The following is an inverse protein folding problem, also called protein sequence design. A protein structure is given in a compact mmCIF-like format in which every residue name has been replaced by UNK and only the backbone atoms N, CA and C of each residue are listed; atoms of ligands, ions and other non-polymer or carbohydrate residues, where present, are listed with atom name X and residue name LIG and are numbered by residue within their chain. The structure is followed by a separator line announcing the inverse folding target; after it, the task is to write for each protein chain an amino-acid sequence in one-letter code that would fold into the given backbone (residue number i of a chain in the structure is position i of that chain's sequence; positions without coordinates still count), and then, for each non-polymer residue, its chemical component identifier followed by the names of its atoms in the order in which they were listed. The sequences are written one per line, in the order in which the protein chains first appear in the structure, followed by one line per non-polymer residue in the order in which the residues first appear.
data_IF_624006970646
#
_entry.id   IF_624006970646
#
_cell.length_a   1.000
_cell.length_b   1.000
_cell.length_c   1.000
_cell.angle_alpha   90.00
_cell.angle_beta   90.00
_cell.angle_gamma   90.00
#
_symmetry.space_group_name_H-M   'P 1'
#
loop_
_entity.id
_entity.type
_entity.pdbx_description
1 polymer ?
#
# COMPACT_ATOMS: atom_id res chain seq x y z
N UNK A 1 12.20 3.65 1.90
CA UNK A 1 12.26 5.08 3.11
C UNK A 1 10.74 5.46 2.38
N UNK A 2 10.25 6.38 3.50
CA UNK A 2 8.97 6.62 2.99
C UNK A 2 9.13 8.10 3.76
N UNK A 3 8.93 9.35 3.13
CA UNK A 3 9.03 10.66 4.05
C UNK A 3 7.88 11.60 3.51
N UNK A 4 6.88 12.33 4.26
CA UNK A 4 6.16 12.89 4.32
C UNK A 4 7.17 14.42 4.87
N UNK A 5 6.57 15.12 3.97
CA UNK A 5 7.51 16.97 4.30
C UNK A 5 6.20 17.54 4.26
N UNK A 6 6.00 18.54 4.99
CA UNK A 6 4.69 19.30 5.11
C UNK A 6 3.55 18.72 4.40
N UNK A 7 3.26 17.32 4.87
CA UNK A 7 1.89 17.20 3.98
C UNK A 7 0.41 17.31 4.74
N UNK A 8 -0.32 18.13 3.52
CA UNK A 8 -1.34 18.07 4.07
C UNK A 8 -2.92 17.75 2.88
N UNK A 9 -3.44 17.04 3.57
CA UNK A 9 -4.74 16.92 2.65
C UNK A 9 -6.27 17.34 3.24
N UNK A 10 -6.66 18.52 2.50
CA UNK A 10 -7.90 19.21 2.39
C UNK A 10 -8.86 18.47 1.95
N UNK A 11 -9.91 18.15 2.06
CA UNK A 11 -10.98 17.74 1.02
C UNK A 11 -11.81 18.83 0.85
N UNK A 12 -12.79 18.79 -0.36
CA UNK A 12 -12.92 20.17 -1.09
C UNK A 12 -14.41 20.81 -0.12
N UNK A 13 -14.84 19.84 0.66
CA UNK A 13 -15.52 20.41 1.77
C UNK A 13 -15.18 21.07 2.77
N UNK A 14 -13.82 21.40 2.63
CA UNK A 14 -12.92 22.07 3.82
C UNK A 14 -12.61 21.41 5.12
N UNK A 15 -12.83 19.75 5.05
CA UNK A 15 -12.61 18.93 6.23
C UNK A 15 -10.86 19.08 5.76
N UNK A 16 -10.00 18.69 6.68
CA UNK A 16 -8.71 18.93 6.79
C UNK A 16 -8.43 17.46 7.54
N UNK A 17 -7.67 16.48 6.69
CA UNK A 17 -7.80 15.15 7.19
C UNK A 17 -6.43 15.05 7.87
N UNK A 18 -5.68 15.51 7.06
CA UNK A 18 -4.02 15.51 7.58
C UNK A 18 -3.62 16.95 7.64
N UNK A 19 -3.19 17.46 8.79
CA UNK A 19 -2.68 19.08 8.82
C UNK A 19 -1.07 18.67 9.26
N UNK A 20 0.07 19.27 7.81
CA UNK A 20 1.11 19.68 7.96
C UNK A 20 2.12 18.40 8.48
N UNK A 21 1.92 16.87 8.22
CA UNK A 21 2.84 16.24 8.51
C UNK A 21 3.85 16.10 8.06
N UNK A 22 5.01 15.86 8.87
CA UNK A 22 6.17 16.10 8.32
C UNK A 22 7.13 14.82 9.42
N UNK A 23 7.35 13.80 9.06
CA UNK A 23 7.52 11.88 9.24
C UNK A 23 8.37 11.11 7.99
N UNK A 24 9.53 11.07 9.29
CA UNK A 24 10.15 9.38 8.13
C UNK A 24 10.31 8.34 8.50
N UNK A 25 9.87 7.27 7.70
CA UNK A 25 9.63 6.20 7.73
C UNK A 25 11.15 5.59 7.12
N UNK A 26 12.04 5.39 8.38
CA UNK A 26 12.67 4.18 7.43
C UNK A 26 13.08 2.88 6.59
N UNK A 27 13.88 2.68 6.45
CA UNK A 27 14.08 1.38 5.69
C UNK A 27 14.36 0.10 6.66
N UNK A 28 13.68 -1.14 6.64
CA UNK A 28 13.32 -2.06 7.48
C UNK A 28 13.03 -1.55 8.67
N UNK A 29 12.25 -0.49 9.37
CA UNK A 29 11.51 -0.40 10.29
C UNK A 29 10.10 -0.78 10.29
N UNK A 30 9.24 -0.99 11.97
CA UNK A 30 8.40 -1.13 11.58
C UNK A 30 7.58 0.75 12.05
N UNK A 31 6.72 1.25 11.45
CA UNK A 31 6.05 2.58 12.28
C UNK A 31 4.72 2.41 12.25
N UNK A 32 3.99 2.31 12.88
CA UNK A 32 2.67 2.56 13.42
C UNK A 32 2.25 4.06 13.87
N UNK A 33 1.11 3.80 13.07
CA UNK A 33 -0.04 5.33 13.83
C UNK A 33 -0.98 4.75 14.30
N UNK A 34 -0.69 5.34 15.74
CA UNK A 34 -1.79 5.45 16.93
C UNK A 34 -2.84 6.42 16.94
N UNK A 35 -3.68 6.73 17.40
CA UNK A 35 -4.71 7.81 17.28
C UNK A 35 -6.08 7.33 17.38
N UNK A 36 -6.92 8.06 17.68
CA UNK A 36 -8.34 8.15 17.89
C UNK A 36 -8.94 7.46 15.74
N UNK A 37 -10.23 7.17 15.80
CA UNK A 37 -10.85 7.24 14.88
C UNK A 37 -11.33 8.18 14.16
N UNK A 38 -10.83 8.68 13.02
CA UNK A 38 -10.61 9.82 12.24
C UNK A 38 -9.58 10.73 12.14
N UNK A 39 -8.55 10.41 12.55
CA UNK A 39 -7.15 11.84 12.89
C UNK A 39 -6.44 11.29 11.67
N UNK A 40 -7.04 10.40 10.38
CA UNK A 40 -5.90 10.90 9.25
C UNK A 40 -5.21 9.57 9.30
N UNK A 41 -5.28 9.06 9.91
CA UNK A 41 -4.39 7.57 9.81
C UNK A 41 -4.30 6.37 8.29
N UNK A 42 -5.44 6.23 8.02
CA UNK A 42 -6.08 5.65 7.06
C UNK A 42 -5.24 6.93 5.67
N UNK A 43 -6.30 7.85 5.65
CA UNK A 43 -5.39 8.79 4.85
C UNK A 43 -4.19 8.99 4.45
N UNK A 44 -3.80 9.06 5.78
CA UNK A 44 -2.05 8.57 5.66
C UNK A 44 -1.38 7.49 4.59
N UNK A 45 -2.07 6.69 4.84
CA UNK A 45 -1.53 5.28 4.30
C UNK A 45 -1.43 5.35 2.73
N UNK A 46 -3.13 6.23 2.07
CA UNK A 46 -3.99 5.63 1.17
C UNK A 46 -3.42 7.13 0.27
N UNK A 47 -2.49 7.87 0.93
CA UNK A 47 -1.42 9.14 0.28
C UNK A 47 -0.12 8.19 0.07
N UNK A 48 0.32 7.48 0.66
CA UNK A 48 1.32 6.68 0.66
C UNK A 48 1.60 5.76 -1.18
N UNK A 49 0.66 5.30 -1.44
CA UNK A 49 0.45 4.45 -2.66
C UNK A 49 -1.00 5.26 -3.60
N UNK A 50 -0.93 6.38 -3.09
CA UNK A 50 -1.45 7.53 -4.33
C UNK A 50 -2.82 6.63 -4.93
N UNK A 51 -4.09 6.58 -3.67
CA UNK A 51 -5.26 6.15 -4.07
C UNK A 51 -6.04 7.47 -3.53
N UNK A 52 -4.82 8.50 -2.54
CA UNK A 52 -5.62 9.64 -2.10
C UNK A 52 -4.35 10.59 -2.38
N UNK A 53 -4.49 11.99 -3.17
CA UNK A 53 -3.21 12.60 -3.67
C UNK A 53 -3.33 13.84 -2.40
N UNK A 54 -2.46 14.24 -1.83
CA UNK A 54 -2.44 14.81 -0.97
C UNK A 54 -2.12 16.56 -1.69
N UNK A 55 -3.03 17.55 -1.16
CA UNK A 55 -2.81 18.50 -1.16
C UNK A 55 -1.94 19.34 -0.89
N UNK A 56 -1.32 19.76 -0.58
CA UNK A 56 0.39 20.37 -0.40
C UNK A 56 1.07 19.50 0.24
N UNK A 57 2.58 19.67 0.23
CA UNK A 57 3.39 18.97 0.68
C UNK A 57 4.17 17.94 -0.10
N UNK A 58 4.84 17.64 0.24
CA UNK A 58 5.75 16.63 -0.25
C UNK A 58 5.44 15.08 0.18
N UNK A 59 5.52 13.91 -0.78
CA UNK A 59 5.25 12.53 -0.08
C UNK A 59 6.02 11.79 -1.11
N UNK A 60 7.45 11.23 -0.50
CA UNK A 60 8.06 10.28 -1.62
C UNK A 60 8.31 9.16 -0.66
N UNK A 61 8.64 8.11 -2.07
CA UNK A 61 8.51 6.23 -1.52
C UNK A 61 10.25 6.36 -2.21
N UNK A 62 10.95 6.10 -1.08
CA UNK A 62 12.02 5.79 -1.92
C UNK A 62 12.53 6.65 -2.64
N UNK A 63 12.95 7.85 -1.99
CA UNK A 63 13.28 8.53 -2.79
C UNK A 63 12.20 9.57 -4.40
N UNK A 64 11.00 8.56 -4.34
CA UNK A 64 10.49 8.87 -5.76
C UNK A 64 9.33 9.94 -5.28
N UNK A 65 8.77 11.27 -6.02
CA UNK A 65 7.59 11.44 -5.55
C UNK A 65 6.47 10.93 -5.67
N UNK A 66 5.57 10.11 -5.13
CA UNK A 66 4.42 9.68 -5.24
C UNK A 66 3.66 10.39 -7.06
N UNK A 67 3.52 11.75 -6.65
CA UNK A 67 2.40 12.56 -7.33
C UNK A 67 2.85 12.16 -8.92
N UNK A 68 4.78 12.11 -8.96
CA UNK A 68 5.30 12.02 -10.19
C UNK A 68 5.39 11.28 -10.92
N UNK A 69 5.13 10.13 -10.50
CA UNK A 69 5.25 8.48 -10.78
C UNK A 69 4.36 8.15 -11.32
N UNK A 70 4.64 7.03 -12.04
CA UNK A 70 3.61 6.24 -12.48
C UNK A 70 2.49 5.62 -11.60
N UNK A 71 1.43 5.58 -11.01
CA UNK A 71 0.93 5.15 -10.05
C UNK A 71 0.23 3.88 -10.04
N UNK A 72 0.42 3.01 -11.12
CA UNK A 72 0.46 1.60 -11.58
C UNK A 72 1.56 1.32 -10.78
N UNK A 73 3.01 1.42 -11.81
CA UNK A 73 4.29 1.57 -11.01
C UNK A 73 4.42 1.33 -9.55
N UNK A 74 4.15 2.43 -9.39
CA UNK A 74 4.21 2.81 -7.41
C UNK A 74 3.68 1.52 -6.93
N UNK A 75 2.23 1.66 -7.50
CA UNK A 75 1.66 0.85 -6.46
C UNK A 75 2.18 -0.95 -6.58
N UNK A 76 2.65 -1.46 -7.54
CA UNK A 76 3.15 -2.62 -7.78
C UNK A 76 4.35 -2.92 -7.17
N UNK A 77 5.10 -1.68 -6.69
CA UNK A 77 6.08 -1.80 -5.45
C UNK A 77 5.73 -2.12 -4.09
N UNK A 78 4.45 -1.72 -3.96
CA UNK A 78 4.00 -1.55 -2.12
C UNK A 78 2.98 -2.48 -2.38
N UNK A 79 3.19 -3.27 -1.13
CA UNK A 79 2.31 -4.28 -0.31
C UNK A 79 1.20 -3.46 0.38
N UNK A 80 0.03 -3.63 0.18
CA UNK A 80 -1.15 -3.18 1.04
C UNK A 80 -2.18 -3.89 1.46
N UNK A 81 -2.17 -4.20 2.56
CA UNK A 81 -3.32 -4.93 3.53
C UNK A 81 -4.79 -3.89 3.79
N UNK A 82 -5.86 -4.21 3.27
CA UNK A 82 -7.09 -3.27 3.60
C UNK A 82 -7.70 -4.17 4.44
N UNK A 83 -8.54 -3.30 5.29
CA UNK A 83 -9.33 -3.91 6.68
C UNK A 83 -10.32 -4.78 6.12
N UNK A 84 -10.22 -5.06 5.15
CA UNK A 84 -11.55 -5.54 4.64
C UNK A 84 -10.73 -6.89 3.98
N UNK A 85 -11.60 -8.06 3.78
CA UNK A 85 -10.69 -9.48 2.83
C UNK A 85 -10.33 -9.04 1.91
N UNK A 86 -10.63 -8.37 0.75
CA UNK A 86 -10.26 -7.64 -0.57
C UNK A 86 -9.67 -9.23 -1.35
N UNK A 87 -10.27 -10.49 -0.90
CA UNK A 87 -9.64 -11.38 -2.06
C UNK A 87 -10.95 -11.51 -2.98
N UNK A 88 -10.55 -11.89 -4.22
CA UNK A 88 -11.46 -12.19 -5.18
C UNK A 88 -12.20 -13.57 -4.86
N UNK A 89 -13.18 -13.41 -4.11
CA UNK A 89 -14.11 -14.62 -4.20
C UNK A 89 -14.40 -15.71 -5.51
N UNK A 90 -14.34 -15.78 -6.42
CA UNK A 90 -14.34 -16.56 -7.50
C UNK A 90 -13.02 -16.96 -7.86
N UNK A 91 -11.91 -16.68 -7.04
CA UNK A 91 -10.41 -17.41 -7.47
C UNK A 91 -9.87 -18.19 -6.17
N UNK A 92 -9.57 -19.41 -6.17
CA UNK A 92 -8.90 -19.93 -5.25
C UNK A 92 -7.99 -19.07 -4.30
N UNK A 93 -7.23 -19.48 -3.38
CA UNK A 93 -6.64 -18.97 -2.81
C UNK A 93 -5.29 -18.62 -3.25
N UNK A 94 -4.63 -19.10 -3.96
CA UNK A 94 -3.62 -19.35 -4.21
C UNK A 94 -3.36 -18.50 -5.98
N UNK A 95 -4.36 -18.60 -6.31
CA UNK A 95 -4.09 -17.25 -7.31
C UNK A 95 -4.63 -16.15 -7.02
N UNK A 96 -5.75 -15.79 -5.71
CA UNK A 96 -4.99 -14.36 -5.37
C UNK A 96 -3.81 -13.74 -4.65
N UNK A 97 -3.34 -15.01 -4.28
CA UNK A 97 -1.69 -14.52 -3.89
C UNK A 97 -0.98 -14.36 -4.99
N UNK A 98 -1.11 -15.18 -6.25
CA UNK A 98 -0.10 -15.25 -7.20
C UNK A 98 -0.53 -13.78 -8.25
N UNK A 99 -1.89 -12.99 -8.12
CA UNK A 99 -2.47 -11.98 -8.82
C UNK A 99 -1.08 -10.77 -9.07
N UNK A 100 -0.56 -10.47 -8.05
CA UNK A 100 0.62 -9.12 -8.04
C UNK A 100 1.90 -9.42 -8.26
N UNK A 101 1.95 -10.96 -8.34
CA UNK A 101 3.74 -11.30 -9.60
C UNK A 101 3.01 -11.32 -11.34
N UNK A 102 1.92 -11.91 -11.49
CA UNK A 102 1.30 -12.00 -12.65
C UNK A 102 0.88 -10.39 -13.21
N UNK A 103 0.44 -9.58 -12.92
CA UNK A 103 0.37 -8.32 -13.05
C UNK A 103 1.80 -7.78 -13.02
N UNK A 104 2.57 -7.93 -12.48
CA UNK A 104 4.09 -7.87 -13.14
C UNK A 104 4.81 -8.50 -14.16
N UNK A 105 4.30 -9.21 -14.29
CA UNK A 105 4.60 -9.82 -15.84
C UNK A 105 5.00 -11.17 -16.01
N UNK A 106 4.85 -11.79 -14.67
CA UNK A 106 5.46 -12.97 -14.63
C UNK A 106 4.53 -14.39 -14.83
N UNK A 107 4.97 -15.34 -15.51
CA UNK A 107 4.02 -16.59 -16.43
C UNK A 107 3.14 -16.99 -15.07
N UNK A 108 1.89 -17.61 -15.13
CA UNK A 108 1.04 -18.03 -13.90
C UNK A 108 1.52 -18.82 -13.20
N UNK A 109 2.70 -19.98 -13.93
CA UNK A 109 3.43 -21.02 -13.63
C UNK A 109 3.76 -20.52 -12.28
N UNK A 110 5.02 -19.67 -12.53
CA UNK A 110 6.11 -19.10 -12.56
C UNK A 110 5.31 -18.96 -10.84
N UNK A 111 4.13 -17.37 -11.05
CA UNK A 111 4.07 -16.93 -10.10
C UNK A 111 2.86 -17.76 -9.12
N UNK A 112 2.11 -18.68 -9.38
CA UNK A 112 1.73 -20.26 -8.41
C UNK A 112 2.72 -20.98 -8.14
N UNK A 113 3.95 -21.11 -8.04
CA UNK A 113 5.06 -21.78 -7.83
C UNK A 113 5.50 -21.03 -6.43
N UNK A 114 5.55 -19.46 -6.51
CA UNK A 114 6.04 -18.62 -5.70
C UNK A 114 5.26 -18.21 -4.26
N UNK A 115 3.39 -18.65 -4.75
CA UNK A 115 2.60 -17.81 -4.15
C UNK A 115 2.21 -19.49 -3.19
N UNK A 116 3.05 -21.08 -2.98
CA UNK A 116 2.88 -21.89 -2.44
C UNK A 116 4.10 -21.76 -0.83
N UNK A 117 5.15 -20.71 -1.72
CA UNK A 117 6.14 -20.59 -0.73
C UNK A 117 5.70 -19.70 0.50
N UNK A 118 4.92 -18.61 -0.34
CA UNK A 118 4.03 -17.58 0.46
C UNK A 118 3.05 -17.80 1.43
N UNK A 119 2.30 -18.95 1.20
CA UNK A 119 1.85 -19.45 1.93
C UNK A 119 1.42 -20.42 2.76
N UNK A 120 3.20 -21.31 2.96
CA UNK A 120 3.72 -22.07 4.12
C UNK A 120 4.17 -21.28 4.90
N UNK A 121 4.77 -19.72 4.17
CA UNK A 121 5.48 -19.09 5.42
C UNK A 121 4.17 -18.39 6.22
N UNK A 122 3.18 -18.40 5.85
CA UNK A 122 2.02 -17.79 6.86
C UNK A 122 1.42 -18.87 7.75
N UNK A 123 1.69 -20.28 7.17
CA UNK A 123 0.89 -21.70 7.88
C UNK A 123 -0.43 -21.87 7.26
N UNK A 124 -0.44 -21.67 6.07
CA UNK A 124 -1.89 -21.98 5.25
C UNK A 124 -1.84 -23.38 4.56
N UNK A 125 -2.58 -24.05 4.51
CA UNK A 125 -2.22 -24.88 3.59
C UNK A 125 -1.93 -25.41 1.98
N UNK A 126 -0.97 -24.99 1.05
CA UNK A 126 -0.64 -24.72 0.00
C UNK A 126 -2.11 -25.08 -1.24
N UNK A 127 -2.97 -26.38 -0.39
CA UNK A 127 -3.83 -26.78 -1.00
C UNK A 127 -5.41 -26.13 -1.31
N UNK A 128 -5.12 -25.07 -0.99
CA UNK A 128 -6.70 -24.03 -0.96
C UNK A 128 -6.46 -23.18 -1.64
#
# INVERSE_FOLDING_TARGET
MITFDGVTKQYPDGTVAVDDITLEVPDGTLTVFVGPSGCGKTTSMRMINRMIEPTSGTLTVNGDDVTKVDPVKLRLGIGYVIQSAGLMPHQRVIDNVATVPVLKGESRRTARKAALGVLERVGLDPKL
#
